data_IF_923324562296
#
_entry.id   IF_923324562296
#
_cell.length_a   1.000
_cell.length_b   1.000
_cell.length_c   1.000
_cell.angle_alpha   90.00
_cell.angle_beta   90.00
_cell.angle_gamma   90.00
#
_symmetry.space_group_name_H-M   'P 1'
#
loop_
_entity.id
_entity.type
_entity.pdbx_description
1 polymer ?
#
# COMPACT_ATOMS: atom_id res chain seq x y z
N UNK A 1 -20.92 -21.63 -6.52
CA UNK A 1 -21.76 -20.75 -6.76
C UNK A 1 -22.08 -20.79 -8.37
N UNK A 2 -21.49 -20.48 -9.15
CA UNK A 2 -21.74 -20.44 -10.61
C UNK A 2 -22.16 -20.93 -11.28
N UNK A 3 -21.11 -22.31 -11.29
CA UNK A 3 -21.56 -23.72 -11.93
C UNK A 3 -22.60 -24.31 -11.21
N UNK A 4 -22.86 -23.91 -9.71
CA UNK A 4 -24.45 -24.46 -9.48
C UNK A 4 -25.61 -23.98 -9.78
N UNK A 5 -25.44 -22.82 -10.92
CA UNK A 5 -26.95 -21.97 -11.06
C UNK A 5 -27.09 -21.12 -10.00
N UNK A 6 -26.60 -20.80 -9.01
CA UNK A 6 -27.19 -19.72 -7.93
C UNK A 6 -26.46 -18.50 -8.10
N UNK A 7 -25.93 -18.03 -9.10
CA UNK A 7 -25.92 -16.61 -10.17
C UNK A 7 -27.18 -16.04 -9.49
N UNK A 8 -27.26 -14.70 -8.78
CA UNK A 8 -28.80 -14.29 -8.86
C UNK A 8 -29.55 -14.74 -7.11
N UNK A 9 -28.72 -15.34 -6.50
CA UNK A 9 -29.58 -15.24 -5.48
C UNK A 9 -28.94 -14.21 -4.32
N UNK A 10 -29.63 -14.51 -3.30
CA UNK A 10 -28.84 -13.64 -2.14
C UNK A 10 -28.12 -14.13 -1.53
N UNK A 11 -27.17 -14.96 -1.73
CA UNK A 11 -26.06 -15.61 -0.93
C UNK A 11 -24.81 -14.91 -1.87
N UNK A 12 -24.88 -15.46 -3.43
CA UNK A 12 -24.47 -14.98 -4.72
C UNK A 12 -23.87 -13.86 -4.56
N UNK A 13 -25.25 -12.70 -4.32
CA UNK A 13 -24.96 -10.89 -3.50
C UNK A 13 -23.99 -11.14 -2.83
N UNK A 14 -23.89 -11.33 -1.47
CA UNK A 14 -23.67 -11.39 -0.39
C UNK A 14 -22.32 -11.42 -0.66
N UNK A 15 -21.64 -12.65 -1.21
CA UNK A 15 -19.94 -13.04 -1.63
C UNK A 15 -19.71 -11.91 -2.52
N UNK A 16 -20.40 -11.63 -3.56
CA UNK A 16 -19.57 -10.83 -4.68
C UNK A 16 -19.69 -9.33 -3.81
N UNK A 17 -20.73 -8.83 -3.04
CA UNK A 17 -20.19 -7.27 -2.25
C UNK A 17 -19.22 -7.82 -1.47
N UNK A 18 -18.99 -8.78 -1.16
CA UNK A 18 -17.86 -8.81 0.20
C UNK A 18 -16.29 -9.46 -0.44
N UNK A 19 -16.61 -9.69 -1.95
CA UNK A 19 -15.27 -10.23 -3.11
C UNK A 19 -14.19 -9.18 -2.74
N UNK A 20 -14.74 -7.61 -2.55
CA UNK A 20 -13.50 -6.31 -2.58
C UNK A 20 -12.49 -6.78 -1.40
N UNK A 21 -12.97 -6.68 -0.26
CA UNK A 21 -12.47 -6.80 1.06
C UNK A 21 -11.76 -7.97 0.82
N UNK A 22 -12.29 -9.06 0.49
CA UNK A 22 -11.36 -10.41 0.62
C UNK A 22 -10.22 -10.61 -0.16
N UNK A 23 -10.50 -9.97 -1.73
CA UNK A 23 -9.62 -9.72 -2.78
C UNK A 23 -8.69 -9.06 -2.10
N UNK A 24 -8.69 -7.65 -1.91
CA UNK A 24 -7.69 -6.70 -1.66
C UNK A 24 -6.72 -7.26 -0.60
N UNK A 25 -7.50 -7.71 0.61
CA UNK A 25 -7.13 -7.82 1.61
C UNK A 25 -5.75 -8.74 1.29
N UNK A 26 -6.10 -9.95 0.72
CA UNK A 26 -5.00 -10.70 0.18
C UNK A 26 -3.70 -10.24 -0.78
N UNK A 27 -4.51 -9.20 -1.78
CA UNK A 27 -3.04 -8.62 -2.83
C UNK A 27 -2.56 -7.17 -1.57
N UNK A 28 -3.49 -6.76 -1.09
CA UNK A 28 -2.44 -5.72 -0.17
C UNK A 28 -1.51 -6.14 0.81
N UNK A 29 -1.58 -7.65 1.16
CA UNK A 29 -0.63 -8.14 2.37
C UNK A 29 0.48 -8.86 1.25
N UNK A 30 0.09 -8.91 -0.32
CA UNK A 30 1.01 -9.63 -0.86
C UNK A 30 2.03 -8.50 -0.96
N UNK A 31 1.69 -6.97 -1.50
CA UNK A 31 2.47 -6.30 -1.83
C UNK A 31 3.17 -5.68 -0.26
N UNK A 32 2.69 -5.47 0.57
CA UNK A 32 3.14 -5.33 1.76
C UNK A 32 4.48 -5.61 2.49
N UNK A 33 4.46 -7.61 2.37
CA UNK A 33 5.47 -8.43 2.77
C UNK A 33 6.14 -8.43 1.73
N UNK A 34 6.21 -8.08 0.16
CA UNK A 34 7.38 -8.01 -0.47
C UNK A 34 8.11 -7.14 -0.43
N UNK A 35 7.49 -5.96 -0.17
CA UNK A 35 8.37 -4.58 0.37
C UNK A 35 9.34 -4.35 1.92
N UNK A 36 9.57 -5.97 2.26
CA UNK A 36 10.11 -6.39 4.11
C UNK A 36 11.32 -6.34 3.58
N UNK A 37 12.92 -5.75 4.02
CA UNK A 37 13.71 -6.14 4.15
C UNK A 37 15.02 -5.07 4.86
N UNK A 38 15.49 -5.59 5.62
CA UNK A 38 16.52 -5.55 6.66
C UNK A 38 17.72 -4.91 6.21
N UNK A 39 18.20 -3.37 6.38
CA UNK A 39 19.43 -3.16 5.32
C UNK A 39 19.35 -2.31 4.44
N UNK A 40 18.29 -1.94 3.56
CA UNK A 40 17.79 -1.41 2.86
C UNK A 40 17.73 0.33 2.68
N UNK A 41 18.22 1.19 1.83
CA UNK A 41 17.87 2.92 1.52
C UNK A 41 17.13 3.12 0.31
N UNK A 42 16.83 4.08 0.64
CA UNK A 42 15.99 5.29 -0.22
C UNK A 42 16.64 5.75 -1.63
N UNK A 43 17.91 5.35 -1.13
CA UNK A 43 19.08 5.15 -2.43
C UNK A 43 18.98 4.20 -3.16
N UNK A 44 18.69 3.11 -3.10
CA UNK A 44 18.02 1.93 -3.88
C UNK A 44 17.32 2.66 -4.62
N UNK A 45 16.20 3.13 -4.60
CA UNK A 45 14.94 3.99 -5.46
C UNK A 45 15.70 5.17 -5.63
N UNK A 46 16.33 5.30 -6.68
CA UNK A 46 16.54 6.56 -7.32
C UNK A 46 15.88 7.29 -8.16
N UNK A 47 15.03 6.94 -8.74
CA UNK A 47 13.93 7.34 -9.64
C UNK A 47 12.41 7.36 -9.01
N UNK A 48 12.24 6.74 -7.91
CA UNK A 48 11.37 6.86 -6.95
C UNK A 48 11.97 8.26 -5.95
N UNK A 49 13.08 8.14 -5.49
CA UNK A 49 13.17 9.33 -4.54
C UNK A 49 13.66 10.68 -5.81
N UNK A 50 13.72 10.47 -6.75
CA UNK A 50 13.59 11.76 -7.37
C UNK A 50 12.13 12.31 -7.76
N UNK A 51 11.00 11.43 -7.92
CA UNK A 51 10.02 11.48 -8.27
C UNK A 51 9.50 12.48 -6.76
N UNK A 52 9.61 11.63 -5.78
CA UNK A 52 8.97 12.79 -4.58
C UNK A 52 9.94 13.75 -4.24
N UNK A 53 11.07 13.65 -4.44
CA UNK A 53 11.96 15.00 -4.13
C UNK A 53 11.06 16.11 -5.26
N UNK A 54 10.98 15.80 -6.37
CA UNK A 54 10.27 17.41 -6.86
C UNK A 54 8.89 17.47 -6.38
N UNK A 55 8.13 16.28 -6.37
CA UNK A 55 6.46 16.85 -5.92
C UNK A 55 6.24 17.31 -4.74
N UNK A 56 7.34 16.96 -3.58
CA UNK A 56 7.14 17.46 -2.44
C UNK A 56 8.29 18.22 -1.43
N UNK A 57 9.23 18.47 -2.34
CA UNK A 57 10.63 18.78 -2.02
C UNK A 57 11.65 18.20 -1.13
N UNK A 58 11.22 17.11 -0.72
CA UNK A 58 12.01 16.48 -0.38
C UNK A 58 11.47 14.84 -0.22
N UNK A 59 12.81 13.93 0.44
CA UNK A 59 12.07 12.44 0.57
C UNK A 59 11.70 12.12 1.73
N UNK A 60 12.09 13.70 2.48
CA UNK A 60 11.66 13.24 4.20
C UNK A 60 10.03 14.11 4.01
N UNK A 61 10.17 15.21 3.32
CA UNK A 61 8.50 15.32 3.63
C UNK A 61 7.93 14.46 3.28
N UNK A 62 7.90 13.57 1.54
CA UNK A 62 7.34 12.54 1.71
C UNK A 62 6.51 11.60 2.73
N UNK A 63 7.67 11.47 2.98
CA UNK A 63 7.65 10.19 4.06
C UNK A 63 6.98 10.80 5.20
N UNK A 64 6.83 11.79 6.04
CA UNK A 64 6.06 12.74 7.09
C UNK A 64 4.67 12.49 6.35
N UNK A 65 4.44 13.11 4.82
CA UNK A 65 3.45 13.03 4.79
C UNK A 65 2.48 11.56 4.63
N UNK A 66 2.57 10.63 4.09
CA UNK A 66 2.79 9.10 4.41
C UNK A 66 2.26 8.30 5.78
N UNK A 67 3.34 8.79 6.74
CA UNK A 67 3.42 8.64 8.23
C UNK A 67 1.92 9.59 8.73
N UNK A 68 1.46 10.46 8.69
CA UNK A 68 1.08 11.58 8.51
C UNK A 68 -0.48 10.60 8.07
N UNK A 69 -0.68 10.09 6.99
CA UNK A 69 -1.50 9.64 6.53
C UNK A 69 -1.86 7.64 7.31
N UNK A 70 -0.54 7.18 7.76
CA UNK A 70 -0.76 5.88 8.97
C UNK A 70 -1.29 6.23 9.60
N UNK A 71 -0.95 7.12 10.32
CA UNK A 71 -1.64 7.26 11.66
C UNK A 71 -2.66 7.99 12.10
N UNK A 72 -3.43 7.97 10.85
CA UNK A 72 -5.12 8.16 10.94
C UNK A 72 -5.76 7.43 11.49
N UNK A 73 -7.08 7.89 12.19
CA UNK A 73 -7.88 7.06 13.43
C UNK A 73 -9.12 6.21 12.44
N UNK A 74 -8.50 4.98 12.46
CA UNK A 74 -8.88 4.23 11.90
C UNK A 74 -7.61 2.92 11.90
N UNK A 75 -8.32 1.78 11.35
CA UNK A 75 -7.47 0.60 10.84
C UNK A 75 -7.76 0.72 9.39
N UNK A 76 -6.70 0.16 8.38
CA UNK A 76 -6.66 -0.40 7.10
C UNK A 76 -5.26 0.03 6.67
N UNK A 77 -4.94 0.75 5.54
CA UNK A 77 -3.82 0.79 4.80
C UNK A 77 -3.29 2.84 4.15
N UNK A 78 -2.04 2.72 4.37
CA UNK A 78 -1.16 3.75 3.88
C UNK A 78 -0.76 3.65 2.86
N UNK A 79 -1.10 4.14 1.69
CA UNK A 79 -0.32 3.61 0.63
C UNK A 79 0.19 4.87 -0.60
N UNK A 80 1.49 4.83 -0.85
CA UNK A 80 1.90 5.72 -1.97
C UNK A 80 1.30 5.37 -2.86
N UNK A 81 0.21 5.77 -4.10
CA UNK A 81 0.14 5.53 -5.35
C UNK A 81 1.36 6.33 -7.02
N UNK A 82 1.26 6.03 -7.88
CA UNK A 82 1.53 6.17 -8.68
C UNK A 82 -0.32 6.67 -10.03
N UNK A 83 -0.13 7.75 -10.14
CA UNK A 83 -1.29 8.19 -10.99
C UNK A 83 -0.30 8.03 -12.48
N UNK A 84 -0.94 7.25 -13.24
CA UNK A 84 -0.58 7.05 -14.50
C UNK A 84 -1.06 8.47 -15.58
N UNK A 85 -2.30 9.11 -15.09
CA UNK A 85 -2.74 10.09 -16.31
C UNK A 85 -1.61 11.51 -15.61
N UNK A 86 -1.37 11.65 -14.54
CA UNK A 86 -0.73 12.87 -13.90
C UNK A 86 0.79 12.86 -14.05
N UNK A 87 1.40 11.57 -13.52
CA UNK A 87 2.82 10.91 -13.63
C UNK A 87 2.97 11.24 -12.07
N UNK A 88 2.02 11.88 -11.45
CA UNK A 88 2.20 11.85 -9.51
C UNK A 88 2.18 11.11 -8.36
N UNK A 89 2.84 11.06 -7.73
CA UNK A 89 2.84 10.45 -6.59
C UNK A 89 1.40 10.71 -5.60
N UNK A 90 0.45 10.02 -5.13
CA UNK A 90 -0.02 10.22 -4.00
C UNK A 90 -0.66 9.57 -2.67
N UNK A 91 -0.02 9.98 -1.41
CA UNK A 91 -0.24 9.34 -0.37
C UNK A 91 -2.04 9.30 -0.18
N UNK A 92 -2.33 7.98 0.10
CA UNK A 92 -3.79 7.75 0.30
C UNK A 92 -3.99 7.05 1.60
N UNK A 93 -4.65 7.07 2.07
CA UNK A 93 -5.32 6.19 3.70
C UNK A 93 -6.69 5.33 2.79
N UNK A 94 -6.31 4.21 2.90
CA UNK A 94 -7.50 3.50 2.81
C UNK A 94 -7.96 2.58 4.00
N UNK A 95 -9.83 3.14 4.52
CA UNK A 95 -10.14 2.08 5.16
C UNK A 95 -10.51 0.84 5.12
N UNK A 96 -10.23 0.07 5.78
CA UNK A 96 -10.65 -1.67 5.70
C UNK A 96 -9.47 -1.93 4.48
N UNK A 97 -10.32 -3.10 3.59
CA UNK A 97 -9.17 -3.03 2.24
C UNK A 97 -9.97 -2.93 1.23
N UNK A 98 -10.88 -1.86 1.15
CA UNK A 98 -11.73 -1.61 0.13
C UNK A 98 -12.18 0.02 -0.25
N UNK A 99 -12.17 0.39 1.15
CA UNK A 99 -12.60 1.90 0.70
C UNK A 99 -11.64 3.08 0.87
N UNK A 100 -11.25 3.77 -0.60
CA UNK A 100 -10.65 4.42 -1.01
C UNK A 100 -9.58 4.00 -1.73
N UNK A 101 -9.54 2.70 -2.22
CA UNK A 101 -8.94 2.36 -3.23
C UNK A 101 -9.34 3.08 -4.56
N UNK A 102 -8.39 4.15 -4.97
CA UNK A 102 -8.31 4.63 -6.26
C UNK A 102 -8.26 3.77 -7.54
N UNK A 103 -9.11 3.91 -8.44
CA UNK A 103 -9.23 3.19 -9.59
C UNK A 103 -8.02 3.52 -10.65
N UNK A 104 -7.55 2.82 -10.80
CA UNK A 104 -6.12 2.89 -12.20
C UNK A 104 -4.63 3.54 -11.19
N UNK A 105 -5.13 3.89 -10.38
CA UNK A 105 -3.64 4.04 -9.56
C UNK A 105 -2.52 2.48 -9.29
N UNK A 106 -1.77 2.66 -9.13
CA UNK A 106 -0.79 1.90 -8.98
C UNK A 106 0.06 1.49 -7.66
N UNK A 107 -0.11 0.73 -6.97
CA UNK A 107 0.23 0.58 -5.26
C UNK A 107 2.35 0.95 -5.91
N UNK A 108 2.83 1.41 -5.00
CA UNK A 108 4.11 1.31 -4.63
C UNK A 108 4.74 1.30 -3.28
N UNK A 109 4.08 1.97 -2.67
CA UNK A 109 4.38 1.72 -1.08
C UNK A 109 3.01 1.28 -0.44
N UNK A 110 3.09 0.11 0.50
CA UNK A 110 1.82 -0.37 1.46
C UNK A 110 2.37 -0.47 2.93
N UNK A 111 1.86 0.55 3.82
CA UNK A 111 2.11 0.26 4.98
C UNK A 111 0.82 -0.05 5.63
N UNK A 112 0.53 -1.33 6.34
CA UNK A 112 -0.60 -2.03 7.54
C UNK A 112 -0.53 -1.00 8.54
N UNK A 113 -1.88 -0.37 8.71
CA UNK A 113 -2.11 0.10 10.10
C UNK A 113 -3.52 -0.72 10.74
N UNK A 114 -3.76 -1.96 10.44
CA UNK A 114 -4.12 -2.93 11.06
C UNK A 114 -3.70 -3.01 12.34
N UNK A 115 -4.55 -3.24 13.44
CA UNK A 115 -3.93 -3.70 14.93
C UNK A 115 -2.96 -5.09 14.68
N UNK A 116 -3.91 -5.96 13.97
CA UNK A 116 -3.10 -7.24 13.87
C UNK A 116 -1.38 -7.35 13.29
N UNK A 117 -0.73 -5.78 12.65
CA UNK A 117 0.70 -5.55 12.12
C UNK A 117 1.10 -5.22 13.17
N UNK A 118 0.80 -4.40 14.55
CA UNK A 118 1.58 -4.02 15.27
C UNK A 118 1.20 -4.58 16.43
N UNK A 119 -0.05 -4.92 16.87
CA UNK A 119 -0.45 -5.10 18.70
C UNK A 119 0.20 -6.25 18.93
N UNK A 120 0.86 -7.12 18.69
CA UNK A 120 1.85 -8.42 19.49
C UNK A 120 3.08 -8.07 20.14
N UNK A 121 3.64 -7.33 18.85
CA UNK A 121 5.02 -6.34 19.29
C UNK A 121 5.17 -5.18 20.39
N UNK A 122 4.07 -4.16 19.36
CA UNK A 122 4.31 -3.21 19.84
C UNK A 122 3.07 -2.53 20.94
N UNK A 123 2.36 -3.25 21.15
CA UNK A 123 0.99 -3.07 21.86
C UNK A 123 0.05 -1.42 21.15
N UNK A 124 -0.83 -1.29 21.95
CA UNK A 124 -1.63 -0.24 21.36
C UNK A 124 -1.14 1.14 21.39
N UNK A 125 -0.22 1.09 21.65
CA UNK A 125 0.21 2.35 22.08
C UNK A 125 1.57 2.85 21.41
N UNK A 126 2.01 1.70 20.40
CA UNK A 126 3.36 1.85 19.68
C UNK A 126 2.89 1.71 18.66
N UNK A 127 1.99 2.38 18.14
CA UNK A 127 1.81 2.50 16.28
C UNK A 127 2.92 3.28 15.70
N UNK A 128 3.24 4.16 16.69
CA UNK A 128 4.41 4.96 16.05
C UNK A 128 6.22 4.47 16.03
N UNK A 129 6.31 3.69 16.84
CA UNK A 129 7.92 2.77 16.54
C UNK A 129 7.52 1.78 15.56
N UNK A 130 6.28 0.93 15.34
CA UNK A 130 6.52 -0.15 14.49
C UNK A 130 6.45 0.73 13.10
N UNK A 131 5.91 2.00 12.61
CA UNK A 131 5.75 2.79 11.33
C UNK A 131 7.07 2.98 11.07
N UNK A 132 7.70 3.35 12.35
CA UNK A 132 9.43 3.71 12.24
C UNK A 132 10.26 2.70 11.63
N UNK A 133 9.51 1.04 12.38
CA UNK A 133 10.40 -0.09 12.38
C UNK A 133 10.42 -0.48 10.98
N UNK A 134 8.91 -0.17 9.83
CA UNK A 134 8.50 -0.72 8.89
C UNK A 134 9.59 0.23 7.56
N UNK A 135 9.35 1.58 7.94
CA UNK A 135 10.09 1.92 7.22
C UNK A 135 12.01 2.22 6.98
N UNK A 136 12.24 1.99 7.85
CA UNK A 136 13.51 0.94 8.56
C UNK A 136 13.93 0.09 7.87
N UNK A 137 12.89 -1.37 7.02
CA UNK A 137 13.44 -2.22 6.67
C UNK A 137 12.45 -2.24 5.61
N UNK A 138 12.28 -1.12 5.24
CA UNK A 138 11.73 -0.82 3.44
C UNK A 138 12.52 -1.78 2.75
N UNK A 139 12.04 -2.40 1.60
CA UNK A 139 12.75 -3.16 0.56
C UNK A 139 12.66 -1.80 -0.63
N UNK A 140 13.91 -0.79 -0.86
CA UNK A 140 13.53 0.32 -1.95
C UNK A 140 13.79 -0.57 -3.01
N UNK A 141 14.71 -1.31 -3.23
CA UNK A 141 14.71 -1.95 -4.53
C UNK A 141 13.59 -2.48 -5.02
N UNK A 142 12.40 -2.90 -4.60
CA UNK A 142 11.23 -3.59 -4.84
C UNK A 142 10.14 -2.37 -4.95
N UNK A 143 10.28 -1.25 -4.22
CA UNK A 143 9.65 0.42 -4.71
C UNK A 143 10.03 0.67 -6.13
N UNK A 144 11.43 0.80 -6.02
CA UNK A 144 11.90 1.34 -7.53
C UNK A 144 11.19 0.69 -8.82
N UNK A 145 11.99 -1.00 -8.51
CA UNK A 145 10.79 -1.34 -9.63
C UNK A 145 9.27 -1.49 -9.82
N UNK A 146 8.62 -1.22 -8.35
CA UNK A 146 7.26 -0.65 -8.89
C UNK A 146 6.95 0.11 -9.27
N UNK A 147 8.11 1.59 -9.60
CA UNK A 147 7.76 2.82 -9.61
C UNK A 147 7.86 2.97 -11.28
N UNK A 148 9.27 2.04 -12.02
CA UNK A 148 9.47 2.35 -13.06
C UNK A 148 8.57 1.07 -14.31
N UNK A 149 7.92 -0.30 -13.27
CA UNK A 149 6.86 -0.44 -13.99
C UNK A 149 5.45 0.55 -14.55
N UNK A 150 5.33 1.19 -12.88
CA UNK A 150 3.85 1.83 -13.72
C UNK A 150 4.29 3.05 -14.32
N UNK A 151 5.31 3.67 -14.73
CA UNK A 151 5.86 4.94 -15.56
C UNK A 151 5.96 4.24 -16.44
N UNK A 152 6.38 3.08 -17.08
CA UNK A 152 6.43 2.20 -18.12
C UNK A 152 4.75 2.13 -18.38
N UNK A 153 4.07 1.77 -17.67
CA UNK A 153 2.47 1.15 -18.27
C UNK A 153 2.65 -0.64 -17.57
N UNK A 154 3.70 -0.89 -17.50
CA UNK A 154 3.62 -2.64 -17.29
C UNK A 154 3.40 -3.06 -16.28
N UNK A 155 3.04 -4.20 -16.24
CA UNK A 155 2.38 -4.76 -14.66
C UNK A 155 3.61 -5.15 -14.17
N UNK A 156 3.62 -4.96 -12.93
CA UNK A 156 4.91 -5.41 -11.84
C UNK A 156 3.73 -6.62 -10.95
N UNK A 157 5.14 -7.80 -11.38
CA UNK A 157 4.21 -9.08 -10.24
C UNK A 157 4.46 -8.32 -9.01
N UNK A 158 3.67 -9.31 -8.38
CA UNK A 158 3.55 -8.89 -6.61
C UNK A 158 4.70 -9.17 -5.93
N UNK A 159 4.96 -11.15 -6.89
CA UNK A 159 6.17 -11.60 -5.34
C UNK A 159 6.72 -12.08 -7.07
#
# INVERSE_FOLDING_TARGET
>A
MRAAGKVGSLAYADRRRRFGFEYNGMVLHEYYFAQLKPGSSIDQAPGFKAAVTEQFGSAEVWHEDLVSAAKSRSVGWAIAYYDGTTGQINNHFIQLHEDGNVGGFVPLVIVDVFEHAYMVDWKALGRADYLAAVHKNMNWGVVEARFQAARSGQIFKRF
#
